data_IF_035446267410
#
_entry.id   IF_035446267410
#
_cell.length_a   1.000
_cell.length_b   1.000
_cell.length_c   1.000
_cell.angle_alpha   90.00
_cell.angle_beta   90.00
_cell.angle_gamma   90.00
#
_symmetry.space_group_name_H-M   'P 1'
#
loop_
_entity.id
_entity.type
_entity.pdbx_description
1 polymer ?
#
# COMPACT_ATOMS: atom_id res chain seq x y z
N UNK A 1 -4.05 -17.15 -25.51
CA UNK A 1 -3.83 -15.47 -25.47
C UNK A 1 -4.11 -15.39 -24.01
N UNK A 2 -5.71 -15.94 -23.99
CA UNK A 2 -6.42 -15.41 -22.35
C UNK A 2 -5.54 -16.36 -21.46
N UNK A 3 -5.07 -17.54 -21.86
CA UNK A 3 -4.28 -18.54 -21.02
C UNK A 3 -2.78 -17.89 -20.46
N UNK A 4 -2.09 -17.38 -21.09
CA UNK A 4 -0.94 -16.67 -21.24
C UNK A 4 -1.16 -15.64 -19.94
N UNK A 5 -1.62 -14.88 -19.96
CA UNK A 5 -2.31 -13.26 -19.30
C UNK A 5 -2.77 -14.02 -18.07
N UNK A 6 -3.43 -15.01 -18.61
CA UNK A 6 -3.60 -15.37 -16.90
C UNK A 6 -2.74 -16.00 -16.12
N UNK A 7 -1.31 -16.75 -16.57
CA UNK A 7 -0.26 -17.36 -16.05
C UNK A 7 0.42 -15.96 -15.75
N UNK A 8 0.54 -15.14 -16.06
CA UNK A 8 1.55 -13.51 -15.99
C UNK A 8 0.63 -13.38 -14.85
N UNK A 9 -0.72 -13.34 -14.69
CA UNK A 9 -1.21 -12.80 -13.39
C UNK A 9 -1.18 -13.37 -11.76
N UNK A 10 -1.05 -15.02 -12.58
CA UNK A 10 -1.01 -15.92 -11.38
C UNK A 10 0.71 -15.64 -10.95
N UNK A 11 1.38 -15.34 -11.82
CA UNK A 11 3.23 -15.15 -11.17
C UNK A 11 3.07 -13.93 -11.15
N UNK A 12 2.27 -12.90 -11.09
CA UNK A 12 2.54 -11.21 -10.51
C UNK A 12 1.91 -11.59 -8.85
N UNK A 13 0.88 -12.59 -8.78
CA UNK A 13 -0.09 -12.74 -7.58
C UNK A 13 0.80 -13.35 -6.82
N UNK A 14 1.74 -14.17 -7.41
CA UNK A 14 2.94 -15.46 -6.66
C UNK A 14 3.63 -14.17 -5.64
N UNK A 15 4.27 -13.26 -6.41
CA UNK A 15 5.65 -12.77 -5.98
C UNK A 15 4.71 -11.38 -5.13
N UNK A 16 3.67 -10.89 -5.08
CA UNK A 16 2.72 -10.40 -4.14
C UNK A 16 2.86 -10.61 -2.51
N UNK A 17 2.65 -11.87 -2.85
CA UNK A 17 2.38 -13.14 -1.72
C UNK A 17 3.89 -13.09 -1.05
N UNK A 18 5.05 -13.24 -1.83
CA UNK A 18 6.25 -13.36 -1.79
C UNK A 18 7.01 -11.70 -0.79
N UNK A 19 6.52 -11.07 -1.51
CA UNK A 19 6.49 -9.45 -1.37
C UNK A 19 6.27 -9.58 0.52
N UNK A 20 4.66 -9.78 0.43
CA UNK A 20 4.56 -9.69 1.70
C UNK A 20 4.93 -10.51 2.80
N UNK A 21 5.06 -11.41 3.09
CA UNK A 21 5.62 -12.79 3.84
C UNK A 21 7.55 -12.08 4.26
N UNK A 22 7.95 -11.19 3.48
CA UNK A 22 9.18 -10.45 3.68
C UNK A 22 8.67 -8.81 4.41
N UNK A 23 8.34 -8.33 3.85
CA UNK A 23 7.97 -7.19 4.29
C UNK A 23 7.13 -6.95 5.35
N UNK A 24 6.01 -7.67 5.81
CA UNK A 24 5.42 -7.77 7.19
C UNK A 24 6.39 -7.98 8.60
N UNK A 25 7.36 -8.60 8.47
CA UNK A 25 8.49 -8.36 9.98
C UNK A 25 9.24 -7.31 9.75
N UNK A 26 9.67 -6.59 8.57
CA UNK A 26 10.34 -5.94 8.61
C UNK A 26 9.22 -4.24 8.79
N UNK A 27 8.46 -4.47 8.39
CA UNK A 27 7.27 -3.29 9.26
C UNK A 27 6.68 -3.74 10.43
N UNK A 28 6.52 -4.58 11.01
CA UNK A 28 6.27 -5.04 12.46
C UNK A 28 7.73 -4.70 13.02
N UNK A 29 8.85 -5.07 12.98
CA UNK A 29 9.63 -4.57 13.57
C UNK A 29 10.18 -3.13 13.61
N UNK A 30 10.07 -2.60 12.31
CA UNK A 30 9.95 -0.72 12.44
C UNK A 30 9.07 -0.25 13.18
N UNK A 31 7.62 -0.59 13.49
CA UNK A 31 6.75 -0.15 14.58
C UNK A 31 7.17 -0.49 16.07
N UNK A 32 7.51 -1.75 16.22
CA UNK A 32 7.88 -2.15 17.60
C UNK A 32 9.12 -1.93 18.10
N UNK A 33 10.07 -1.28 17.20
CA UNK A 33 11.57 -0.68 17.64
C UNK A 33 11.34 1.04 17.60
N UNK A 34 9.97 1.42 17.45
CA UNK A 34 9.40 2.76 17.21
C UNK A 34 10.65 3.67 16.32
N UNK A 35 11.26 3.26 15.44
CA UNK A 35 12.54 3.73 14.42
C UNK A 35 11.64 5.42 13.93
N UNK A 36 12.49 6.06 14.14
CA UNK A 36 11.95 7.53 13.84
C UNK A 36 12.46 8.18 12.71
N UNK A 37 13.63 7.02 11.59
CA UNK A 37 14.02 7.13 10.60
C UNK A 37 13.49 7.47 9.80
N UNK A 38 13.14 8.39 9.23
CA UNK A 38 11.66 8.97 8.19
C UNK A 38 12.45 8.35 7.22
N UNK A 39 13.46 8.96 6.64
CA UNK A 39 14.07 8.31 5.23
C UNK A 39 14.33 6.99 4.91
N UNK A 40 14.47 5.91 6.09
CA UNK A 40 14.40 4.49 5.91
C UNK A 40 12.59 3.74 5.91
N UNK A 41 11.67 4.78 6.35
CA UNK A 41 10.61 4.31 6.35
C UNK A 41 9.63 4.99 4.83
N UNK A 42 10.04 5.91 4.36
CA UNK A 42 10.30 6.13 3.71
C UNK A 42 10.62 5.33 1.97
N UNK A 43 11.55 5.05 2.24
CA UNK A 43 12.44 4.22 1.31
C UNK A 43 11.93 2.65 1.31
N UNK A 44 11.11 2.41 2.49
CA UNK A 44 10.53 1.01 2.34
C UNK A 44 9.06 1.15 2.18
N UNK A 45 8.70 2.50 2.02
CA UNK A 45 7.21 2.48 1.34
C UNK A 45 7.41 2.26 -0.15
N UNK A 46 8.56 3.06 -0.78
CA UNK A 46 8.64 3.34 -1.98
C UNK A 46 8.50 1.98 -3.15
N UNK A 47 9.36 0.83 -2.52
CA UNK A 47 9.35 -0.64 -2.88
C UNK A 47 7.61 -1.06 -2.36
N UNK A 48 7.41 -0.77 -1.35
CA UNK A 48 5.82 -1.70 -0.71
C UNK A 48 5.15 -0.99 -2.17
N UNK A 49 4.51 0.37 -2.49
CA UNK A 49 4.23 1.06 -3.35
C UNK A 49 3.55 -0.25 -4.64
N UNK A 50 4.49 -0.90 -5.23
CA UNK A 50 5.03 -1.46 -6.39
C UNK A 50 3.98 -2.72 -6.35
N UNK A 51 3.68 -3.47 -5.29
CA UNK A 51 2.83 -4.70 -4.71
C UNK A 51 1.31 -4.23 -4.30
N UNK A 52 1.11 -3.10 -4.36
CA UNK A 52 -0.41 -1.72 -3.54
C UNK A 52 -1.70 -2.59 -4.29
N UNK A 53 -1.25 -3.21 -5.76
CA UNK A 53 -2.35 -3.65 -6.38
C UNK A 53 -2.81 -4.74 -5.48
N UNK A 54 -2.14 -6.19 -4.72
CA UNK A 54 -2.86 -6.83 -3.56
C UNK A 54 -3.30 -6.19 -2.25
N UNK A 55 -4.22 -6.81 -2.03
CA UNK A 55 -4.71 -5.95 -0.77
C UNK A 55 -4.27 -6.35 0.70
N UNK A 56 -3.41 -7.35 0.57
CA UNK A 56 -2.59 -8.05 1.86
C UNK A 56 -1.55 -6.54 1.93
N UNK A 57 -0.72 -6.50 0.93
CA UNK A 57 0.10 -5.72 0.52
C UNK A 57 -0.16 -4.19 0.95
N UNK A 58 -1.05 -3.85 0.21
CA UNK A 58 -2.05 -2.14 0.76
C UNK A 58 -2.26 -2.51 2.21
N UNK A 59 -2.61 -3.22 3.02
CA UNK A 59 -3.42 -2.95 4.43
C UNK A 59 -1.66 -2.72 5.40
N UNK A 60 -0.95 -3.43 4.68
CA UNK A 60 0.74 -3.64 5.36
C UNK A 60 1.16 -1.93 5.19
N UNK A 61 1.09 -2.00 4.11
CA UNK A 61 1.26 -0.44 3.42
C UNK A 61 0.73 0.77 4.29
N UNK A 62 -0.56 0.73 4.20
CA UNK A 62 -1.05 1.92 4.88
C UNK A 62 -1.14 1.87 6.38
N UNK A 63 -0.15 0.52 7.11
CA UNK A 63 0.04 0.46 8.16
C UNK A 63 1.42 1.36 8.84
N UNK A 64 1.94 1.07 8.11
CA UNK A 64 3.18 1.85 8.51
C UNK A 64 2.97 3.46 7.63
N UNK A 65 1.97 3.83 6.36
CA UNK A 65 1.80 5.16 6.66
C UNK A 65 1.23 5.63 7.57
N UNK A 66 0.62 5.38 8.86
CA UNK A 66 -0.12 5.46 9.87
C UNK A 66 0.70 5.84 10.77
N UNK A 67 2.08 4.95 10.62
CA UNK A 67 3.27 4.96 11.76
C UNK A 67 4.04 6.22 11.32
N UNK A 68 4.22 6.50 10.03
CA UNK A 68 4.70 7.62 9.38
C UNK A 68 4.18 8.56 9.50
N UNK A 69 2.62 9.04 9.57
CA UNK A 69 1.73 10.04 9.65
C UNK A 69 2.02 10.67 11.31
N UNK A 70 2.69 9.71 12.74
CA UNK A 70 3.37 9.98 13.81
C UNK A 70 4.20 10.88 13.24
N UNK A 71 5.08 10.88 12.47
CA UNK A 71 6.38 11.00 12.37
C UNK A 71 6.64 12.53 11.66
N UNK A 72 5.73 12.83 10.54
CA UNK A 72 5.98 13.20 9.59
C UNK A 72 4.07 13.31 8.69
N UNK A 73 3.57 13.91 8.82
CA UNK A 73 2.13 13.67 8.19
C UNK A 73 1.59 14.19 6.95
N UNK A 74 2.96 15.31 6.50
CA UNK A 74 3.08 15.44 4.77
C UNK A 74 3.43 14.26 3.87
N UNK A 75 4.37 14.18 4.58
CA UNK A 75 5.08 12.34 3.51
C UNK A 75 4.05 11.36 3.85
N UNK A 76 3.47 11.23 5.06
CA UNK A 76 2.49 10.48 4.80
C UNK A 76 1.38 10.44 3.82
N UNK A 77 0.64 11.76 4.11
CA UNK A 77 -0.13 12.28 3.28
C UNK A 77 0.18 11.72 1.68
N UNK A 78 1.70 12.64 1.06
CA UNK A 78 2.25 12.30 -0.02
C UNK A 78 2.08 10.87 -0.65
N UNK A 79 2.73 9.87 -0.16
CA UNK A 79 2.74 8.46 0.09
C UNK A 79 1.18 8.03 -0.55
N UNK A 80 -0.03 8.43 0.40
CA UNK A 80 -1.30 7.72 0.30
C UNK A 80 -1.89 8.48 -1.09
N UNK A 81 -1.76 9.60 -1.41
CA UNK A 81 -1.59 9.95 -3.01
C UNK A 81 -1.35 9.57 -3.93
N UNK A 82 0.22 9.05 -3.62
CA UNK A 82 1.29 8.44 -4.72
C UNK A 82 0.40 6.79 -4.90
N UNK A 83 -0.44 6.10 -4.26
CA UNK A 83 -0.78 5.08 -4.16
C UNK A 83 -2.39 5.54 -4.91
N UNK A 84 -2.84 6.42 -4.70
CA UNK A 84 -4.23 6.79 -5.20
C UNK A 84 -3.78 7.03 -6.89
N UNK A 85 -2.91 7.75 -7.28
CA UNK A 85 -2.36 8.07 -8.73
C UNK A 85 -1.82 6.53 -9.54
N UNK A 86 -1.45 6.16 -8.66
CA UNK A 86 -1.02 4.49 -9.08
C UNK A 86 -2.23 3.15 -9.95
N UNK A 87 -3.05 3.36 -8.80
CA UNK A 87 -4.00 2.57 -8.15
C UNK A 87 -5.17 3.03 -8.20
N UNK A 88 -6.02 4.26 -7.94
CA UNK A 88 -7.44 4.09 -8.13
C UNK A 88 -7.58 4.47 -9.45
N UNK A 89 -9.23 4.21 -9.78
CA UNK A 89 -9.39 4.64 -10.67
C UNK A 89 -9.95 6.21 -10.92
N UNK A 90 -9.87 6.63 -12.34
CA UNK A 90 -9.78 8.24 -12.81
C UNK A 90 -11.21 8.74 -11.83
N UNK A 91 -10.98 9.89 -11.21
CA UNK A 91 -12.52 10.08 -10.59
C UNK A 91 -12.89 9.89 -9.10
N UNK A 92 -12.04 8.47 -8.54
CA UNK A 92 -12.15 8.33 -7.11
C UNK A 92 -11.88 9.37 -6.04
N UNK A 93 -13.50 10.00 -5.63
CA UNK A 93 -12.75 10.39 -4.46
C UNK A 93 -13.03 10.16 -3.07
N UNK A 94 -12.05 9.99 -2.07
CA UNK A 94 -12.29 10.11 -0.57
C UNK A 94 -13.70 10.61 -0.33
N UNK A 95 -14.39 10.29 -0.02
CA UNK A 95 -15.42 11.15 1.14
C UNK A 95 -16.91 10.90 0.35
N UNK A 96 -17.33 10.40 -0.80
CA UNK A 96 -18.63 10.27 -1.03
C UNK A 96 -19.11 8.83 -0.39
N UNK A 97 -19.48 8.90 0.95
CA UNK A 97 -20.48 8.23 1.41
C UNK A 97 -21.38 7.92 0.02
N UNK A 98 -21.94 6.74 -0.61
CA UNK A 98 -23.06 6.70 -1.40
C UNK A 98 -24.59 6.92 0.00
N UNK A 99 -25.36 8.06 -0.43
CA UNK A 99 -25.99 8.05 0.37
C UNK A 99 -27.16 7.28 -0.56
N UNK A 100 -27.58 5.68 0.98
CA UNK A 100 -28.09 4.96 0.51
C UNK A 100 -29.18 5.72 -0.62
N UNK A 101 -29.52 5.62 -1.83
CA UNK A 101 -31.31 5.68 -2.66
C UNK A 101 -32.04 4.75 -1.66
N UNK A 102 -32.97 5.69 -0.26
CA UNK A 102 -33.76 5.58 0.35
C UNK A 102 -35.30 4.98 -0.91
N UNK A 103 -35.67 3.86 -0.95
CA UNK A 103 -36.71 3.30 -1.71
C UNK A 103 -38.09 4.28 -1.06
#
# INVERSE_FOLDING_TARGET
MIEEIAKLLEGRNLLAKQAYEQYKPLVNNIIASQNKDVNHICYTLDFMLDFCFDNQMLQLFRCLCRYLHGLDANAAISYVNAYREMWDEEGVKFGNKKMEEKV
#
